data_IF_308084111362
#
_entry.id   IF_308084111362
#
_cell.length_a   1.000
_cell.length_b   1.000
_cell.length_c   1.000
_cell.angle_alpha   90.00
_cell.angle_beta   90.00
_cell.angle_gamma   90.00
#
_symmetry.space_group_name_H-M   'P 1'
#
loop_
_entity.id
_entity.type
_entity.pdbx_description
1 polymer ?
#
# COMPACT_ATOMS: atom_id res chain seq x y z
N UNK A 1 -7.33 -14.99 -18.53
CA UNK A 1 -6.30 -14.76 -17.61
C UNK A 1 -6.34 -15.22 -16.44
N UNK A 2 -5.65 -16.49 -16.10
CA UNK A 2 -5.75 -17.43 -14.87
C UNK A 2 -5.11 -16.22 -13.61
N UNK A 3 -6.14 -16.08 -12.43
CA UNK A 3 -5.49 -15.60 -11.51
C UNK A 3 -4.39 -16.25 -10.72
N UNK A 4 -3.46 -16.50 -11.12
CA UNK A 4 -2.44 -17.06 -10.66
C UNK A 4 -2.34 -16.28 -8.68
N UNK A 5 -2.95 -17.70 -7.71
CA UNK A 5 -2.55 -17.68 -6.60
C UNK A 5 -1.24 -17.35 -5.59
N UNK A 6 -0.85 -16.32 -5.65
CA UNK A 6 0.22 -15.58 -4.96
C UNK A 6 0.81 -17.11 -3.77
N UNK A 7 1.92 -17.37 -3.65
CA UNK A 7 2.96 -18.28 -2.79
C UNK A 7 2.85 -17.40 -1.48
N UNK A 8 2.65 -17.86 -0.07
CA UNK A 8 2.59 -17.41 0.91
C UNK A 8 4.17 -16.56 1.42
N UNK A 9 4.88 -17.28 0.80
CA UNK A 9 6.03 -16.72 1.14
C UNK A 9 6.66 -15.88 0.01
N UNK A 10 6.19 -15.57 -0.22
CA UNK A 10 6.82 -14.20 -1.30
C UNK A 10 7.00 -13.12 -0.61
N UNK A 11 7.74 -12.19 -1.06
CA UNK A 11 8.04 -11.03 -0.16
C UNK A 11 6.92 -10.57 -0.65
N UNK A 12 6.27 -10.04 0.27
CA UNK A 12 4.96 -9.01 -0.36
C UNK A 12 5.07 -7.89 -0.37
N UNK A 13 6.41 -7.22 -0.48
CA UNK A 13 6.95 -6.17 -0.63
C UNK A 13 6.89 -6.10 -2.09
N UNK A 14 7.57 -6.98 -2.63
CA UNK A 14 8.17 -6.95 -4.28
C UNK A 14 6.30 -7.35 -5.04
N UNK A 15 5.26 -8.30 -4.90
CA UNK A 15 4.05 -8.24 -5.24
C UNK A 15 3.47 -6.89 -5.64
N UNK A 16 3.25 -5.95 -4.20
CA UNK A 16 2.52 -4.99 -4.28
C UNK A 16 3.57 -3.22 -4.72
N UNK A 17 4.63 -3.65 -4.83
CA UNK A 17 5.55 -2.76 -6.42
C UNK A 17 5.16 -3.00 -7.64
N UNK A 18 5.32 -4.16 -7.54
CA UNK A 18 5.01 -4.69 -9.20
C UNK A 18 3.10 -3.92 -9.55
N UNK A 19 2.52 -4.24 -8.63
CA UNK A 19 1.18 -4.01 -9.10
C UNK A 19 1.03 -2.45 -9.10
N UNK A 20 1.57 -1.96 -8.15
CA UNK A 20 1.76 -0.33 -8.10
C UNK A 20 2.51 0.61 -9.65
N UNK A 21 3.25 -0.32 -10.15
CA UNK A 21 4.19 0.09 -11.67
C UNK A 21 3.16 -0.32 -12.48
N UNK A 22 2.60 -1.26 -12.19
CA UNK A 22 1.47 -1.80 -13.50
C UNK A 22 0.26 -1.17 -13.36
N UNK A 23 -0.36 -0.62 -12.74
CA UNK A 23 -1.49 0.76 -12.40
C UNK A 23 -1.01 1.78 -12.55
N UNK A 24 0.22 2.61 -12.69
CA UNK A 24 0.87 3.71 -12.77
C UNK A 24 0.98 3.81 -14.28
N UNK A 25 1.35 2.67 -15.37
CA UNK A 25 1.30 2.94 -16.09
C UNK A 25 0.36 2.55 -17.09
N UNK A 26 -0.20 2.11 -16.39
CA UNK A 26 -1.99 2.20 -17.29
C UNK A 26 -2.70 3.56 -17.09
N UNK A 27 -2.24 4.41 -15.69
CA UNK A 27 -2.85 5.56 -15.64
C UNK A 27 -2.20 6.35 -16.54
N UNK A 28 -0.70 6.62 -16.46
CA UNK A 28 0.15 7.28 -17.39
C UNK A 28 -0.59 7.10 -18.80
N UNK A 29 -0.84 5.71 -19.47
CA UNK A 29 -1.29 5.74 -21.09
C UNK A 29 -3.01 6.75 -20.80
N UNK A 30 -3.35 6.74 -19.80
CA UNK A 30 -4.31 6.99 -20.23
C UNK A 30 -4.62 8.71 -20.04
N UNK A 31 -3.54 9.12 -19.44
CA UNK A 31 -3.26 10.58 -19.25
C UNK A 31 -2.51 10.98 -20.69
N UNK A 32 -1.99 10.42 -21.07
CA UNK A 32 -1.16 10.27 -23.05
C UNK A 32 -1.88 10.61 -23.80
N UNK A 33 -3.43 10.42 -23.63
CA UNK A 33 -4.56 10.52 -24.52
C UNK A 33 -5.05 12.35 -23.88
N UNK A 34 -3.96 12.93 -23.35
CA UNK A 34 -4.71 14.66 -23.20
C UNK A 34 -3.59 15.02 -23.20
N UNK A 35 -3.89 16.39 -23.51
CA UNK A 35 -2.72 17.50 -24.01
C UNK A 35 -1.89 17.84 -22.51
N UNK A 36 -0.29 17.80 -22.22
CA UNK A 36 -0.09 17.94 -21.30
C UNK A 36 -0.15 18.79 -20.71
N UNK A 37 -0.26 19.12 -19.26
CA UNK A 37 -0.78 20.06 -18.47
C UNK A 37 -2.62 20.34 -18.56
N UNK A 38 -3.27 19.39 -19.17
CA UNK A 38 -4.47 19.97 -19.22
C UNK A 38 -5.54 19.33 -17.79
N UNK A 39 -6.36 19.69 -17.24
CA UNK A 39 -6.95 19.09 -16.20
C UNK A 39 -7.20 17.61 -15.63
N UNK A 40 -7.29 17.28 -17.13
CA UNK A 40 -7.68 15.82 -16.79
C UNK A 40 -6.58 15.01 -17.18
N UNK A 41 -5.16 15.12 -17.52
CA UNK A 41 -3.76 14.82 -17.45
C UNK A 41 -3.04 14.79 -15.66
N UNK A 42 -3.75 16.21 -14.89
CA UNK A 42 -3.54 16.22 -14.07
C UNK A 42 -4.08 15.80 -12.64
N UNK A 43 -5.33 15.43 -13.39
CA UNK A 43 -6.63 14.69 -12.15
C UNK A 43 -6.06 13.02 -12.27
N UNK A 44 -5.44 12.05 -13.43
CA UNK A 44 -5.33 10.85 -13.74
C UNK A 44 -3.96 10.78 -12.73
N UNK A 45 -2.42 11.58 -12.83
CA UNK A 45 -1.49 11.76 -11.94
C UNK A 45 -1.71 11.81 -10.46
N UNK A 46 -2.91 12.52 -10.34
CA UNK A 46 -3.30 12.61 -8.42
C UNK A 46 -3.64 11.47 -8.64
N UNK A 47 -4.53 11.04 -9.18
CA UNK A 47 -5.35 9.30 -8.86
C UNK A 47 -3.72 8.31 -8.78
N UNK A 48 -3.25 8.47 -9.53
CA UNK A 48 -2.13 7.41 -9.36
C UNK A 48 -1.03 7.33 -8.25
N UNK A 49 -1.03 8.92 -8.60
CA UNK A 49 -0.19 8.98 -6.60
C UNK A 49 -1.14 8.60 -5.43
N UNK A 50 -2.42 8.77 -5.33
CA UNK A 50 -3.18 8.27 -4.37
C UNK A 50 -3.60 6.58 -4.26
N UNK A 51 -3.39 6.34 -5.00
CA UNK A 51 -3.53 4.58 -5.11
C UNK A 51 -2.48 4.39 -4.81
N UNK A 52 -0.96 4.66 -4.80
CA UNK A 52 0.18 4.49 -4.41
C UNK A 52 0.21 4.85 -3.41
N UNK A 53 0.10 5.61 -2.11
CA UNK A 53 -0.20 5.91 -1.30
C UNK A 53 -1.40 4.64 -0.28
N UNK A 54 -2.60 4.25 -0.82
CA UNK A 54 -3.50 3.96 -0.46
C UNK A 54 -3.01 2.25 0.28
N UNK A 55 -2.04 1.80 -1.26
CA UNK A 55 -1.77 0.80 -1.46
C UNK A 55 -0.77 0.55 -0.35
N UNK A 56 0.37 1.52 0.19
CA UNK A 56 1.63 1.30 0.98
C UNK A 56 0.53 1.16 2.25
N UNK A 57 -0.19 1.90 2.35
CA UNK A 57 -0.78 2.05 4.16
C UNK A 57 -1.76 0.60 3.95
N UNK A 58 -2.27 0.32 3.27
CA UNK A 58 -2.89 -1.23 3.09
C UNK A 58 -1.75 -2.17 3.40
N UNK A 59 -0.56 -2.38 2.75
CA UNK A 59 0.87 -2.69 3.18
C UNK A 59 1.26 -3.05 4.16
N UNK A 60 0.98 -1.43 4.80
CA UNK A 60 2.22 -1.47 6.51
C UNK A 60 0.77 -1.73 7.45
N UNK A 61 -0.52 -2.23 7.45
CA UNK A 61 -1.59 -2.53 7.84
C UNK A 61 -1.48 -4.37 8.17
N UNK A 62 -1.78 -4.71 6.91
CA UNK A 62 -1.19 -6.00 6.40
C UNK A 62 0.53 -6.59 7.39
N UNK A 63 1.30 -5.85 7.49
CA UNK A 63 2.35 -5.93 7.65
C UNK A 63 2.41 -5.73 9.53
N UNK A 64 1.63 -4.87 10.03
CA UNK A 64 1.38 -4.94 11.29
C UNK A 64 0.91 -6.20 11.93
N UNK A 65 -0.21 -6.67 11.19
CA UNK A 65 -1.01 -7.69 11.58
C UNK A 65 -0.12 -9.09 11.67
N UNK A 66 0.78 -8.93 10.47
CA UNK A 66 1.94 -9.96 10.96
C UNK A 66 2.43 -10.31 12.14
N UNK A 67 3.14 -9.28 12.31
CA UNK A 67 4.00 -8.90 13.53
C UNK A 67 3.19 -8.86 14.92
N UNK A 68 2.10 -8.39 14.86
CA UNK A 68 1.10 -8.80 16.18
C UNK A 68 0.83 -10.43 16.05
N UNK A 69 0.82 -10.64 14.98
CA UNK A 69 0.76 -12.47 15.18
C UNK A 69 1.93 -13.06 15.88
N UNK A 70 2.88 -12.59 15.33
CA UNK A 70 4.49 -13.27 15.43
C UNK A 70 4.99 -12.95 16.62
N UNK A 71 3.69 -12.12 17.39
CA UNK A 71 4.47 -11.92 19.20
C UNK A 71 3.00 -12.25 19.82
N UNK A 72 2.40 -13.45 19.59
CA UNK A 72 1.15 -13.99 19.95
C UNK A 72 0.16 -13.14 20.63
N UNK A 73 0.06 -11.93 19.36
CA UNK A 73 -1.49 -11.81 19.13
C UNK A 73 -1.61 -10.11 19.57
N UNK A 74 -0.52 -10.04 19.77
CA UNK A 74 -0.18 -8.10 21.00
C UNK A 74 0.91 -7.81 20.81
N UNK A 75 1.53 -6.63 20.40
CA UNK A 75 2.70 -6.12 20.61
C UNK A 75 3.29 -6.01 21.95
N UNK A 76 3.97 -5.83 22.61
CA UNK A 76 4.66 -5.30 23.60
C UNK A 76 4.44 -3.56 23.78
N UNK A 77 4.13 -3.19 24.87
CA UNK A 77 4.59 -1.75 25.17
C UNK A 77 5.30 -0.90 24.86
N UNK A 78 6.93 -1.51 24.47
CA UNK A 78 7.79 -1.23 23.99
C UNK A 78 7.69 -1.14 22.59
N UNK A 79 7.15 -1.88 21.71
CA UNK A 79 7.66 -2.04 20.50
C UNK A 79 6.26 -1.17 19.96
N UNK A 80 5.18 -1.11 20.61
CA UNK A 80 3.77 -0.31 20.28
C UNK A 80 4.44 1.53 20.52
N UNK A 81 5.44 1.96 21.68
CA UNK A 81 6.07 3.20 21.57
C UNK A 81 7.25 3.62 20.60
N UNK A 82 7.89 2.05 19.76
CA UNK A 82 8.75 2.43 18.81
C UNK A 82 7.89 2.83 17.48
N UNK A 83 6.62 1.78 17.38
CA UNK A 83 6.34 2.68 16.23
C UNK A 83 5.53 3.75 15.95
N UNK A 84 5.27 4.28 17.14
CA UNK A 84 4.43 5.90 17.49
C UNK A 84 5.29 6.64 17.18
N UNK A 85 7.01 6.59 17.82
CA UNK A 85 7.72 6.96 17.81
C UNK A 85 8.60 7.79 16.09
N UNK A 86 7.96 6.58 15.25
CA UNK A 86 8.69 6.90 14.38
C UNK A 86 6.95 7.21 13.17
N UNK A 87 6.21 7.71 13.70
CA UNK A 87 4.80 7.91 13.47
C UNK A 87 4.20 7.25 12.36
N UNK A 88 4.12 5.90 13.26
CA UNK A 88 3.22 4.34 13.09
C UNK A 88 2.34 4.66 14.27
N UNK A 89 0.98 4.44 13.52
CA UNK A 89 -0.40 4.55 14.84
C UNK A 89 -0.96 3.34 14.98
N UNK A 90 -0.67 1.92 15.90
CA UNK A 90 -0.62 0.89 15.36
C UNK A 90 -2.19 1.00 15.63
N UNK A 91 -3.52 1.64 16.06
CA UNK A 91 -4.61 1.77 16.57
C UNK A 91 -5.09 2.05 15.42
N UNK A 92 -4.97 3.04 14.14
CA UNK A 92 -5.54 3.54 13.10
C UNK A 92 -5.27 2.05 11.88
N UNK A 93 -3.79 1.24 12.16
CA UNK A 93 -3.66 0.21 11.40
C UNK A 93 -4.87 -0.67 11.50
N UNK A 94 -4.91 -0.96 12.85
CA UNK A 94 -5.86 -1.99 13.12
C UNK A 94 -7.46 -1.81 13.07
N UNK A 95 -7.85 -0.36 12.97
CA UNK A 95 -9.05 -0.34 12.54
C UNK A 95 -9.24 -0.01 11.16
N UNK A 96 -8.22 -0.49 10.21
CA UNK A 96 -8.57 -0.74 8.85
C UNK A 96 -9.52 -2.45 8.59
N UNK A 97 -10.71 -2.04 8.21
CA UNK A 97 -11.34 -3.33 7.63
C UNK A 97 -10.96 -3.36 6.24
N UNK A 98 -10.27 -4.25 5.57
CA UNK A 98 -10.22 -4.55 4.05
C UNK A 98 -10.47 -5.72 3.62
#
# INVERSE_FOLDING_TARGET
LELNMSDPNEPFINNTHAEIVRVCAILETVAANYPDGSPESAAIAEAAESLIIVRQYKALAKAHQRLKAACNGELSDELDAKLRSIGINPDELDELDF
#
